data_IF_719991719915
#
_entry.id   IF_719991719915
#
_cell.length_a   1.000
_cell.length_b   1.000
_cell.length_c   1.000
_cell.angle_alpha   90.00
_cell.angle_beta   90.00
_cell.angle_gamma   90.00
#
_symmetry.space_group_name_H-M   'P 1'
#
loop_
_entity.id
_entity.type
_entity.pdbx_description
1 polymer ?
#
# COMPACT_ATOMS: atom_id res chain seq x y z
N UNK A 1 7.02 10.25 -3.95
CA UNK A 1 7.58 9.93 -2.62
C UNK A 1 7.60 8.96 -1.75
N UNK A 2 6.10 8.95 -0.97
CA UNK A 2 5.74 8.68 -0.15
C UNK A 2 5.58 7.18 -0.40
N UNK A 3 4.76 6.79 -1.34
CA UNK A 3 4.35 5.44 -1.82
C UNK A 3 5.98 4.33 -1.78
N UNK A 4 7.09 5.18 -1.73
CA UNK A 4 8.17 4.34 -1.64
C UNK A 4 8.57 4.15 0.14
N UNK A 5 8.49 4.79 0.65
CA UNK A 5 8.95 5.02 1.95
C UNK A 5 7.85 4.10 3.09
N UNK A 6 6.35 4.00 2.46
CA UNK A 6 5.67 3.11 3.15
C UNK A 6 5.98 1.33 2.43
N UNK A 7 6.61 1.17 1.46
CA UNK A 7 6.83 0.12 1.02
C UNK A 7 7.89 -0.08 1.94
N UNK A 8 8.78 0.65 2.08
CA UNK A 8 10.43 0.14 2.41
C UNK A 8 10.05 0.00 4.25
N UNK A 9 9.14 0.57 4.88
CA UNK A 9 8.66 0.66 6.39
C UNK A 9 8.18 -1.40 6.49
N UNK A 10 7.48 -1.12 5.68
CA UNK A 10 6.54 -2.57 5.56
C UNK A 10 7.37 -3.64 5.62
N UNK A 11 8.57 -3.19 4.62
CA UNK A 11 9.32 -4.48 4.50
C UNK A 11 10.16 -4.45 5.77
N UNK A 12 11.01 -3.18 5.99
CA UNK A 12 11.27 -3.53 6.93
C UNK A 12 10.95 -3.93 8.84
N UNK A 13 9.43 -3.99 9.18
CA UNK A 13 9.15 -4.61 9.63
C UNK A 13 8.27 -5.98 9.49
N UNK A 14 8.30 -6.43 8.49
CA UNK A 14 8.57 -7.75 8.04
C UNK A 14 9.48 -8.67 8.93
N UNK A 15 10.71 -7.90 8.18
CA UNK A 15 12.11 -8.48 7.94
C UNK A 15 12.22 -8.48 9.65
N UNK A 16 11.91 -7.59 10.24
CA UNK A 16 12.00 -8.03 11.99
C UNK A 16 10.88 -8.94 12.80
N UNK A 17 10.07 -9.25 11.64
CA UNK A 17 8.91 -10.21 12.88
C UNK A 17 8.15 -9.48 13.69
N UNK A 18 7.71 -7.74 13.59
CA UNK A 18 7.00 -7.37 13.92
C UNK A 18 5.24 -6.72 13.34
N UNK A 19 5.48 -7.63 11.74
CA UNK A 19 4.23 -7.27 11.22
C UNK A 19 4.29 -8.46 10.05
N UNK A 20 3.11 -8.63 9.14
CA UNK A 20 2.96 -9.32 7.75
C UNK A 20 2.28 -8.48 7.08
N UNK A 21 2.87 -8.53 5.83
CA UNK A 21 2.11 -7.87 4.42
C UNK A 21 1.19 -8.47 3.74
N UNK A 22 0.58 -8.28 3.94
CA UNK A 22 -1.27 -8.85 3.71
C UNK A 22 -1.18 -8.58 2.19
N UNK A 23 -0.87 -7.75 1.17
CA UNK A 23 -0.42 -7.17 -0.02
C UNK A 23 1.00 -7.45 -0.46
N UNK A 24 1.38 -8.07 -1.41
CA UNK A 24 2.86 -7.83 -1.81
C UNK A 24 3.36 -6.41 -2.95
N UNK A 25 1.66 -6.39 -3.48
CA UNK A 25 1.90 -4.53 -4.20
C UNK A 25 0.97 -4.12 -4.04
N UNK A 26 0.79 -2.88 -4.35
CA UNK A 26 -0.33 -1.87 -3.66
C UNK A 26 -1.55 -2.31 -4.72
N UNK A 27 -2.56 -1.71 -4.10
CA UNK A 27 -4.31 -2.02 -3.97
C UNK A 27 -4.21 -0.54 -4.85
N UNK A 28 -4.76 -0.56 -5.85
CA UNK A 28 -4.95 0.60 -6.94
C UNK A 28 -6.22 1.17 -6.87
N UNK A 29 -6.23 2.39 -6.83
CA UNK A 29 -7.55 2.81 -7.55
C UNK A 29 -8.03 2.03 -8.73
N UNK A 30 -9.85 1.37 -9.32
CA UNK A 30 -10.57 0.80 -10.08
C UNK A 30 -10.76 2.10 -11.14
N UNK A 31 -11.01 1.72 -12.57
CA UNK A 31 -11.06 2.68 -13.89
C UNK A 31 -12.58 3.34 -13.57
N UNK A 32 -13.44 2.50 -12.88
CA UNK A 32 -14.53 3.35 -12.29
C UNK A 32 -15.09 4.48 -11.05
N UNK A 33 -13.73 3.53 -10.42
CA UNK A 33 -13.19 4.76 -9.03
C UNK A 33 -12.43 5.81 -9.51
N UNK A 34 -11.62 5.86 -10.43
CA UNK A 34 -11.06 6.35 -11.20
C UNK A 34 -11.83 7.88 -12.22
N UNK A 35 -12.56 7.57 -12.86
CA UNK A 35 -13.72 7.97 -13.78
C UNK A 35 -14.85 8.59 -12.55
N UNK A 36 -15.16 8.36 -11.27
CA UNK A 36 -15.95 8.93 -10.36
C UNK A 36 -15.20 9.85 -9.79
N UNK A 37 -13.81 9.32 -8.99
CA UNK A 37 -13.02 10.60 -8.77
C UNK A 37 -11.61 10.82 -9.35
N UNK A 38 -11.30 11.82 -10.03
CA UNK A 38 -10.08 11.63 -10.51
C UNK A 38 -8.38 11.59 -9.71
N UNK A 39 -8.93 12.04 -8.89
CA UNK A 39 -8.17 12.12 -7.55
C UNK A 39 -7.83 10.76 -7.37
N UNK A 40 -8.40 10.06 -7.12
CA UNK A 40 -8.36 8.36 -6.76
C UNK A 40 -7.04 8.08 -7.58
N UNK A 41 -6.89 8.40 -8.94
CA UNK A 41 -5.57 7.99 -10.06
C UNK A 41 -4.55 7.67 -9.42
N UNK A 42 -4.01 8.23 -8.32
CA UNK A 42 -2.68 8.09 -8.00
C UNK A 42 -2.53 7.90 -6.60
N UNK A 43 -3.63 6.76 -6.33
CA UNK A 43 -3.76 6.06 -5.28
C UNK A 43 -3.01 4.90 -4.91
N UNK A 44 -2.55 4.58 -3.71
CA UNK A 44 -2.09 3.58 -3.60
C UNK A 44 -2.10 2.57 -2.13
N UNK A 45 -2.92 1.68 -2.19
CA UNK A 45 -2.85 0.95 -0.50
C UNK A 45 -2.27 -0.10 -0.23
N UNK A 46 -1.64 0.08 0.73
CA UNK A 46 -0.52 -0.83 1.47
C UNK A 46 -1.17 -1.14 2.71
N UNK A 47 -1.12 -2.55 3.16
CA UNK A 47 -1.89 -3.40 4.58
C UNK A 47 -0.82 -3.89 4.97
N UNK A 48 -0.65 -3.62 6.20
CA UNK A 48 0.58 -4.36 6.98
C UNK A 48 -0.20 -5.09 8.30
N UNK A 49 -0.24 -6.32 8.64
CA UNK A 49 -0.95 -7.27 9.83
C UNK A 49 0.29 -7.25 10.91
N UNK A 50 -0.23 -6.44 12.47
CA UNK A 50 0.74 -6.78 13.20
C UNK A 50 0.79 -8.14 13.77
N UNK A 51 1.89 -8.41 14.15
CA UNK A 51 1.92 -9.82 14.93
C UNK A 51 2.18 -9.70 16.79
#
# INVERSE_FOLDING_TARGET
IEDRLVKQLFRHWEEAGEGKRVNKKPIAASSGEIAQNPRARSAKLRVIQKL
#
